data_IF_119623793240
#
_entry.id   IF_119623793240
#
_cell.length_a   1.000
_cell.length_b   1.000
_cell.length_c   1.000
_cell.angle_alpha   90.00
_cell.angle_beta   90.00
_cell.angle_gamma   90.00
#
_symmetry.space_group_name_H-M   'P 1'
#
loop_
_entity.id
_entity.type
_entity.pdbx_description
1 polymer ?
#
# COMPACT_ATOMS: atom_id res chain seq x y z
N UNK A 1 -65.33 -33.42 27.91
CA UNK A 1 -64.50 -32.79 28.12
C UNK A 1 -62.61 -32.66 28.06
N UNK A 2 -62.31 -33.92 27.57
CA UNK A 2 -60.81 -34.14 26.99
C UNK A 2 -60.56 -34.59 26.22
N UNK A 3 -61.42 -34.43 24.93
CA UNK A 3 -61.24 -34.81 23.24
C UNK A 3 -61.08 -33.75 22.80
N UNK A 4 -61.37 -32.70 23.22
CA UNK A 4 -61.41 -31.32 22.07
C UNK A 4 -60.32 -30.70 22.18
N UNK A 5 -59.25 -30.82 23.42
CA UNK A 5 -58.11 -30.17 23.98
C UNK A 5 -57.02 -31.02 23.14
N UNK A 6 -57.28 -32.20 22.69
CA UNK A 6 -55.95 -32.79 21.71
C UNK A 6 -56.54 -32.16 20.24
N UNK A 7 -57.13 -31.89 20.08
CA UNK A 7 -57.33 -31.75 18.23
C UNK A 7 -56.94 -29.38 18.16
N UNK A 8 -57.02 -29.32 19.10
CA UNK A 8 -56.71 -27.95 19.27
C UNK A 8 -55.35 -27.87 19.40
N UNK A 9 -54.77 -28.66 20.07
CA UNK A 9 -53.31 -29.03 20.59
C UNK A 9 -52.36 -29.51 19.16
N UNK A 10 -52.80 -30.18 18.39
CA UNK A 10 -52.61 -30.56 16.78
C UNK A 10 -52.97 -29.43 15.66
N UNK A 11 -54.00 -28.75 15.96
CA UNK A 11 -54.18 -27.56 14.65
C UNK A 11 -52.97 -26.18 15.02
N UNK A 12 -52.32 -26.28 16.78
CA UNK A 12 -51.75 -24.85 16.63
C UNK A 12 -50.02 -25.50 16.33
N UNK A 13 -50.09 -27.03 16.34
CA UNK A 13 -48.32 -26.90 16.06
C UNK A 13 -48.47 -27.22 14.59
N UNK A 14 -49.29 -27.41 13.45
CA UNK A 14 -49.46 -27.67 12.17
C UNK A 14 -49.55 -26.04 11.34
N UNK A 15 -49.72 -25.06 12.18
CA UNK A 15 -49.92 -23.85 12.05
C UNK A 15 -48.32 -23.38 12.27
N UNK A 16 -47.40 -23.61 13.11
CA UNK A 16 -46.26 -22.62 13.23
C UNK A 16 -45.10 -23.65 12.18
N UNK A 17 -45.77 -24.72 11.81
CA UNK A 17 -44.79 -25.46 10.47
C UNK A 17 -44.80 -24.87 8.71
N UNK A 18 -46.10 -23.96 9.50
CA UNK A 18 -46.66 -23.38 7.56
C UNK A 18 -46.01 -22.03 7.06
N UNK A 19 -45.39 -21.36 8.34
CA UNK A 19 -44.59 -20.12 8.25
C UNK A 19 -42.79 -20.38 8.65
N UNK A 20 -42.52 -20.75 6.75
CA UNK A 20 -40.82 -21.12 6.26
C UNK A 20 -40.70 -21.73 5.06
N UNK A 21 -41.06 -20.32 4.49
CA UNK A 21 -40.39 -20.20 3.37
C UNK A 21 -41.40 -18.58 2.75
N UNK A 22 -41.01 -17.80 2.60
CA UNK A 22 -40.97 -16.47 2.70
C UNK A 22 -40.35 -16.33 1.29
N UNK A 23 -40.37 -17.21 -0.06
CA UNK A 23 -39.58 -16.61 -1.04
C UNK A 23 -40.08 -15.37 -0.97
N UNK A 24 -38.83 -14.38 -1.01
CA UNK A 24 -39.11 -13.14 -2.02
C UNK A 24 -38.40 -12.66 -3.02
N UNK A 25 -39.17 -13.72 -4.32
CA UNK A 25 -39.09 -12.88 -5.40
C UNK A 25 -38.76 -11.47 -5.84
N UNK A 26 -38.06 -11.29 -5.99
CA UNK A 26 -37.74 -9.78 -6.99
C UNK A 26 -38.29 -8.46 -6.56
N UNK A 27 -37.70 -7.98 -6.04
CA UNK A 27 -37.60 -6.21 -6.34
C UNK A 27 -35.96 -5.55 -7.22
N UNK A 28 -36.16 -5.78 -7.93
CA UNK A 28 -34.99 -5.61 -9.18
C UNK A 28 -35.50 -3.95 -9.26
N UNK A 29 -34.63 -3.06 -8.41
CA UNK A 29 -33.96 -2.02 -8.80
C UNK A 29 -33.48 -1.07 -8.04
N UNK A 30 -32.00 -0.94 -7.96
CA UNK A 30 -31.42 0.23 -7.61
C UNK A 30 -30.01 -0.23 -8.56
N UNK A 31 -29.21 0.32 -9.46
CA UNK A 31 -27.93 0.19 -10.06
C UNK A 31 -27.66 0.62 -9.20
N UNK A 32 -26.54 -0.09 -8.87
CA UNK A 32 -25.23 0.48 -8.71
C UNK A 32 -24.91 -0.78 -9.75
N UNK A 33 -24.25 -0.43 -10.85
CA UNK A 33 -23.52 -1.09 -11.74
C UNK A 33 -22.10 -1.42 -11.47
N UNK A 34 -22.25 -2.66 -11.05
CA UNK A 34 -20.54 -3.60 -10.71
C UNK A 34 -19.53 -3.02 -11.99
N UNK A 35 -18.89 -1.80 -11.70
CA UNK A 35 -18.02 -1.64 -12.08
C UNK A 35 -17.02 -2.32 -11.41
N UNK A 36 -16.84 -3.58 -10.78
CA UNK A 36 -15.65 -4.41 -10.91
C UNK A 36 -15.19 -4.04 -12.54
N UNK A 37 -14.25 -3.04 -12.14
CA UNK A 37 -13.24 -2.50 -13.10
C UNK A 37 -12.20 -3.44 -13.30
N UNK A 38 -12.56 -3.92 -14.67
CA UNK A 38 -11.77 -5.13 -15.31
C UNK A 38 -10.40 -5.78 -14.88
N UNK A 39 -10.56 -6.78 -14.52
CA UNK A 39 -9.39 -7.97 -14.53
C UNK A 39 -9.34 -8.17 -15.97
N UNK A 40 -9.40 -7.32 -17.17
CA UNK A 40 -8.68 -7.47 -18.17
C UNK A 40 -7.46 -6.18 -18.46
N UNK A 41 -6.62 -6.54 -17.94
CA UNK A 41 -4.96 -5.63 -18.30
C UNK A 41 -4.96 -5.79 -19.71
N UNK A 42 -4.85 -5.42 -20.58
CA UNK A 42 -4.77 -5.45 -21.78
C UNK A 42 -3.32 -6.02 -22.04
N UNK A 43 -3.62 -7.01 -22.67
CA UNK A 43 -2.14 -7.81 -23.35
C UNK A 43 -1.60 -7.00 -24.34
N UNK A 44 -0.80 -5.98 -23.93
CA UNK A 44 0.17 -5.79 -25.10
C UNK A 44 1.15 -7.19 -25.27
N UNK A 45 1.29 -7.79 -26.77
CA UNK A 45 2.10 -8.92 -26.76
C UNK A 45 3.67 -8.07 -27.10
N UNK A 46 4.22 -8.64 -26.37
CA UNK A 46 5.91 -8.50 -26.42
C UNK A 46 6.10 -9.13 -27.62
N UNK A 47 7.22 -8.90 -28.39
CA UNK A 47 7.17 -10.18 -29.84
C UNK A 47 8.34 -11.35 -29.16
N UNK A 48 8.42 -12.27 -29.13
CA UNK A 48 9.02 -13.29 -28.83
C UNK A 48 10.50 -13.18 -29.78
N UNK A 49 11.55 -12.47 -29.72
CA UNK A 49 12.73 -12.74 -30.07
C UNK A 49 13.49 -13.83 -29.19
N UNK A 50 13.40 -15.24 -30.21
CA UNK A 50 13.78 -16.15 -30.22
C UNK A 50 15.11 -16.12 -30.44
N UNK A 51 17.02 -15.78 -30.09
CA UNK A 51 17.71 -15.87 -30.74
C UNK A 51 18.62 -16.12 -29.60
N UNK A 52 18.98 -17.66 -29.36
CA UNK A 52 20.05 -18.00 -28.52
C UNK A 52 21.40 -18.11 -29.32
N UNK A 53 22.06 -16.77 -28.67
CA UNK A 53 23.89 -16.51 -28.96
C UNK A 53 24.81 -17.31 -27.73
N UNK A 54 24.95 -18.56 -28.20
CA UNK A 54 26.09 -18.64 -27.52
C UNK A 54 27.03 -17.55 -27.07
N UNK A 55 27.71 -17.16 -26.36
CA UNK A 55 28.71 -16.70 -25.59
C UNK A 55 30.01 -17.10 -24.85
N UNK A 56 30.67 -17.57 -25.61
CA UNK A 56 31.89 -18.31 -24.87
C UNK A 56 33.07 -17.50 -23.76
N UNK A 57 32.87 -18.13 -23.07
CA UNK A 57 33.90 -17.28 -21.81
C UNK A 57 35.17 -17.66 -22.77
N UNK A 58 36.03 -16.17 -22.10
CA UNK A 58 37.44 -16.13 -21.84
C UNK A 58 37.74 -14.71 -21.30
N UNK A 59 37.64 -14.92 -20.06
CA UNK A 59 38.65 -14.51 -19.25
C UNK A 59 40.07 -14.38 -19.46
N UNK A 60 40.23 -12.94 -19.68
CA UNK A 60 41.53 -12.67 -19.49
C UNK A 60 41.90 -11.29 -18.64
N UNK A 61 42.45 -11.28 -17.02
CA UNK A 61 42.93 -10.47 -16.28
C UNK A 61 44.02 -9.76 -16.47
N UNK A 62 43.50 -8.36 -17.54
CA UNK A 62 44.75 -7.27 -17.04
C UNK A 62 44.55 -6.09 -16.35
N UNK A 63 44.79 -6.54 -15.24
CA UNK A 63 45.17 -5.17 -14.18
C UNK A 63 45.94 -4.26 -14.48
N UNK A 64 44.76 -2.98 -14.83
CA UNK A 64 45.70 -1.63 -14.64
C UNK A 64 44.79 -0.48 -13.87
N UNK A 65 45.15 -0.56 -12.59
CA UNK A 65 44.88 0.97 -11.84
C UNK A 65 44.97 2.27 -12.82
N UNK A 66 43.87 2.32 -12.77
CA UNK A 66 43.87 3.79 -13.42
C UNK A 66 42.52 4.42 -11.71
N UNK A 67 43.13 5.07 -10.96
CA UNK A 67 42.42 5.70 -9.74
C UNK A 67 42.06 7.41 -10.49
N UNK A 68 40.77 6.68 -10.62
CA UNK A 68 40.21 7.99 -11.64
C UNK A 68 39.86 8.48 -9.95
N UNK A 69 40.34 10.12 -9.39
CA UNK A 69 39.72 11.07 -8.82
C UNK A 69 38.93 11.67 -9.54
N UNK A 70 37.47 10.93 -9.10
CA UNK A 70 36.38 11.56 -9.60
C UNK A 70 36.99 13.42 -8.41
N UNK A 71 36.83 14.17 -9.07
CA UNK A 71 36.31 15.31 -8.70
C UNK A 71 34.74 15.42 -8.33
N UNK A 72 34.63 15.63 -6.66
CA UNK A 72 33.39 16.24 -6.34
C UNK A 72 32.87 17.66 -6.63
N UNK A 73 32.68 17.85 -7.17
CA UNK A 73 32.50 18.95 -7.30
C UNK A 73 31.20 19.32 -6.45
N UNK A 74 31.19 20.66 -5.68
CA UNK A 74 30.60 21.30 -4.84
C UNK A 74 29.15 21.27 -5.34
N UNK A 75 28.50 21.28 -6.22
CA UNK A 75 27.91 21.32 -7.45
C UNK A 75 27.05 20.24 -6.61
N UNK A 76 27.02 19.07 -6.59
CA UNK A 76 26.22 17.18 -6.19
C UNK A 76 26.11 17.40 -4.97
N UNK A 77 26.40 18.01 -3.81
CA UNK A 77 26.36 17.98 -2.64
C UNK A 77 24.90 18.78 -2.39
N UNK A 78 23.90 18.04 -1.73
CA UNK A 78 22.60 18.26 -1.23
C UNK A 78 22.77 19.29 -0.10
N UNK A 79 21.85 20.63 -0.50
CA UNK A 79 21.88 21.09 0.16
C UNK A 79 20.94 21.22 1.72
N UNK A 80 21.55 21.24 3.16
CA UNK A 80 21.22 21.15 4.63
C UNK A 80 20.07 22.27 4.91
N UNK A 81 18.51 21.79 5.13
CA UNK A 81 17.77 23.23 5.72
C UNK A 81 16.99 22.26 6.94
N UNK A 82 16.59 23.19 7.77
CA UNK A 82 15.54 22.72 8.78
C UNK A 82 14.62 23.38 8.39
N UNK A 83 13.56 22.67 8.99
CA UNK A 83 12.05 23.80 8.39
C UNK A 83 11.24 23.24 9.61
N UNK A 84 10.37 24.14 9.57
CA UNK A 84 9.30 24.30 11.17
C UNK A 84 7.48 24.17 10.80
N UNK A 85 7.48 24.51 9.23
CA UNK A 85 6.18 24.62 9.11
C UNK A 85 6.25 24.16 7.39
N UNK A 86 4.92 23.85 6.51
CA UNK A 86 4.72 23.19 5.66
C UNK A 86 5.15 24.15 4.53
N UNK A 87 5.09 25.32 4.31
CA UNK A 87 5.70 26.19 3.21
C UNK A 87 7.22 26.19 3.35
N UNK A 88 7.68 26.26 3.97
CA UNK A 88 9.50 26.07 3.91
C UNK A 88 9.42 25.03 3.82
N UNK A 89 9.43 23.03 4.10
CA UNK A 89 9.34 22.19 3.62
C UNK A 89 9.05 21.95 1.80
N UNK A 90 7.73 22.80 1.79
CA UNK A 90 7.81 22.87 0.35
C UNK A 90 8.65 23.69 -0.58
N UNK A 91 8.81 24.79 -0.22
CA UNK A 91 9.78 25.74 -1.12
C UNK A 91 11.50 24.88 -1.05
N UNK A 92 11.72 24.14 0.10
CA UNK A 92 12.86 23.24 -0.14
C UNK A 92 12.76 21.45 -0.86
N UNK A 93 11.38 21.36 -1.25
CA UNK A 93 11.57 20.18 -2.17
C UNK A 93 11.26 20.76 -3.26
N UNK A 94 10.87 22.22 -3.70
CA UNK A 94 10.99 22.59 -4.67
C UNK A 94 12.05 23.48 -5.70
N UNK A 95 13.48 23.23 -4.62
CA UNK A 95 14.61 23.65 -4.79
C UNK A 95 15.04 22.61 -6.47
N UNK A 96 15.75 23.11 -7.38
CA UNK A 96 16.43 21.99 -8.54
C UNK A 96 17.45 21.91 -7.94
N UNK A 97 18.25 21.94 -6.71
CA UNK A 97 19.68 20.86 -6.58
C UNK A 97 18.96 19.89 -5.36
N UNK A 98 19.51 18.80 -5.27
CA UNK A 98 19.24 17.67 -4.15
C UNK A 98 19.30 18.79 -2.86
N UNK A 99 18.23 18.40 -1.79
CA UNK A 99 17.85 19.05 -0.58
C UNK A 99 18.01 17.40 0.76
N UNK A 100 18.79 17.79 2.06
CA UNK A 100 18.99 17.33 3.25
C UNK A 100 17.61 18.51 3.92
N UNK A 101 16.79 17.33 4.60
CA UNK A 101 15.61 18.57 5.47
C UNK A 101 15.02 18.15 6.55
N UNK A 102 15.55 19.02 7.59
CA UNK A 102 14.77 18.05 9.15
C UNK A 102 14.13 18.91 9.61
N UNK A 103 12.72 18.19 9.63
CA UNK A 103 11.98 18.24 10.06
C UNK A 103 11.82 18.88 11.98
N UNK A 104 11.25 19.92 12.44
CA UNK A 104 11.51 20.61 13.69
C UNK A 104 9.75 20.99 14.17
N UNK A 105 9.46 20.33 15.05
CA UNK A 105 8.03 20.39 15.33
C UNK A 105 6.82 19.96 14.78
N UNK A 106 5.71 20.53 15.05
CA UNK A 106 4.94 20.45 13.70
C UNK A 106 4.36 20.87 12.73
N UNK A 107 4.64 19.83 11.52
CA UNK A 107 4.42 21.03 10.18
C UNK A 107 3.26 20.22 9.35
N UNK A 108 2.48 21.70 9.67
CA UNK A 108 0.59 21.25 9.65
C UNK A 108 0.60 21.13 7.51
N UNK A 109 0.01 20.33 7.35
CA UNK A 109 -0.17 20.08 5.76
C UNK A 109 -1.13 20.86 5.23
N UNK A 110 -0.89 22.00 4.04
CA UNK A 110 -1.73 22.90 3.84
C UNK A 110 -2.22 22.91 2.49
N UNK A 111 -1.36 22.34 1.83
CA UNK A 111 -1.10 22.44 0.01
C UNK A 111 -0.40 21.65 -0.30
N UNK A 112 -0.55 20.67 -1.34
CA UNK A 112 0.38 19.79 -2.44
C UNK A 112 1.86 20.15 -2.38
N UNK A 113 2.69 19.40 -1.68
CA UNK A 113 3.70 19.28 -2.23
C UNK A 113 4.48 17.88 -3.66
N UNK A 114 4.77 19.09 -4.66
CA UNK A 114 5.73 17.91 -5.49
C UNK A 114 7.31 18.42 -5.27
N UNK A 115 7.69 17.35 -5.64
CA UNK A 115 9.25 17.32 -5.65
C UNK A 115 9.77 17.75 -7.30
N UNK A 116 10.59 19.00 -6.54
CA UNK A 116 11.77 19.00 -7.80
C UNK A 116 13.07 18.80 -8.00
N UNK A 117 13.58 17.67 -7.08
CA UNK A 117 14.82 17.85 -6.66
C UNK A 117 14.75 15.96 -5.76
N UNK A 118 16.36 14.98 -5.90
CA UNK A 118 16.13 14.54 -4.77
C UNK A 118 16.03 14.82 -3.42
N UNK A 119 15.19 14.46 -2.74
CA UNK A 119 14.95 14.85 -1.06
C UNK A 119 14.97 14.08 -0.36
N UNK A 120 16.09 14.23 0.80
CA UNK A 120 15.99 13.36 2.03
C UNK A 120 15.48 14.61 3.12
N UNK A 121 14.32 13.91 3.55
CA UNK A 121 13.37 14.44 4.76
C UNK A 121 13.16 13.51 5.88
N UNK A 122 13.96 14.49 7.20
CA UNK A 122 14.41 13.62 8.40
C UNK A 122 13.83 14.25 9.18
N UNK A 123 13.13 13.43 10.03
CA UNK A 123 12.67 13.74 11.33
C UNK A 123 13.28 13.44 12.24
N UNK A 124 12.48 13.73 13.39
CA UNK A 124 13.13 12.92 14.95
C UNK A 124 12.01 13.26 16.04
N UNK A 125 11.89 12.53 16.99
CA UNK A 125 10.81 12.06 17.89
C UNK A 125 9.74 13.23 18.23
N UNK A 126 10.51 14.59 17.83
CA UNK A 126 9.64 15.59 18.86
C UNK A 126 9.27 16.28 17.21
N UNK A 127 9.41 15.99 16.00
CA UNK A 127 8.43 16.22 14.86
C UNK A 127 7.92 15.68 14.44
N UNK A 128 6.57 15.87 13.74
CA UNK A 128 5.57 15.17 12.97
C UNK A 128 5.30 16.13 11.51
N UNK A 129 4.51 15.42 10.97
CA UNK A 129 3.43 16.22 10.11
C UNK A 129 2.26 15.58 10.13
N UNK A 130 1.37 16.26 10.10
CA UNK A 130 -0.68 16.52 10.65
C UNK A 130 -1.10 17.39 9.54
N UNK A 131 -2.09 16.91 9.88
CA UNK A 131 -3.55 17.90 8.77
C UNK A 131 -4.00 17.22 7.53
N UNK A 132 -3.69 18.21 6.34
CA UNK A 132 -4.15 17.68 4.99
C UNK A 132 -5.89 17.97 4.80
N UNK A 133 -6.37 17.27 3.72
CA UNK A 133 -7.73 17.52 3.21
C UNK A 133 -7.68 16.57 2.24
N UNK A 134 -8.96 15.89 2.72
CA UNK A 134 -10.06 15.11 1.87
C UNK A 134 -9.47 15.26 0.39
N UNK A 135 -9.10 16.18 -0.43
CA UNK A 135 -9.54 16.77 -1.80
C UNK A 135 -8.11 16.72 -2.58
N UNK A 136 -7.11 16.70 -1.56
CA UNK A 136 -5.49 16.59 -2.47
C UNK A 136 -4.88 15.50 -1.92
N UNK A 137 -3.40 15.25 -2.61
CA UNK A 137 -2.45 14.92 -2.01
C UNK A 137 -1.53 15.76 -1.49
N UNK A 138 -0.78 14.67 -0.47
CA UNK A 138 0.09 15.74 0.31
C UNK A 138 1.54 16.05 -0.08
N UNK A 139 1.81 14.81 -0.50
CA UNK A 139 3.42 14.41 -1.22
C UNK A 139 3.07 14.14 -2.55
N UNK A 140 3.58 14.46 -3.64
CA UNK A 140 3.37 13.95 -5.44
C UNK A 140 5.35 13.83 -6.04
N UNK A 141 5.89 12.56 -6.11
CA UNK A 141 6.98 12.70 -6.97
C UNK A 141 6.64 12.16 -8.41
N UNK A 142 7.38 12.59 -9.53
CA UNK A 142 8.11 11.97 -10.87
C UNK A 142 9.23 12.01 -11.43
N UNK A 143 9.37 11.41 -12.23
CA UNK A 143 10.50 11.42 -13.18
C UNK A 143 11.75 10.74 -12.50
N UNK A 144 12.62 10.99 -13.14
CA UNK A 144 14.26 10.57 -12.22
C UNK A 144 14.52 11.23 -11.39
N UNK A 145 14.16 10.76 -10.32
CA UNK A 145 13.94 11.09 -8.72
C UNK A 145 13.78 9.82 -7.62
N UNK A 146 14.87 10.59 -6.57
CA UNK A 146 15.06 9.84 -5.23
C UNK A 146 14.32 10.24 -4.20
N UNK A 147 13.12 10.12 -3.32
CA UNK A 147 12.98 10.59 -2.28
C UNK A 147 13.15 9.39 -1.01
N UNK A 148 13.48 10.15 0.24
CA UNK A 148 13.25 9.40 1.14
C UNK A 148 12.99 9.90 2.20
N UNK A 149 12.24 9.51 2.88
CA UNK A 149 11.73 9.76 4.54
C UNK A 149 12.61 8.93 5.63
N UNK A 150 13.09 9.49 6.33
CA UNK A 150 13.91 8.66 7.54
C UNK A 150 13.44 9.33 8.64
N UNK A 151 12.71 8.55 9.65
CA UNK A 151 12.41 8.90 11.31
C UNK A 151 11.24 9.87 11.07
N UNK A 152 10.49 9.92 10.04
CA UNK A 152 9.22 11.21 10.07
C UNK A 152 8.16 10.41 10.30
N UNK A 153 7.13 11.01 11.56
CA UNK A 153 6.03 10.74 12.39
C UNK A 153 5.48 11.35 10.83
N UNK A 154 4.36 10.59 10.52
CA UNK A 154 3.02 11.33 10.00
C UNK A 154 1.80 10.82 11.26
N UNK A 155 0.99 11.81 11.33
CA UNK A 155 -0.08 11.65 12.21
C UNK A 155 -1.21 12.66 12.07
N UNK A 156 -2.48 11.83 12.25
CA UNK A 156 -3.71 12.32 12.55
C UNK A 156 -4.30 13.65 10.77
N UNK A 157 -3.95 12.65 9.80
CA UNK A 157 -3.91 13.55 8.48
C UNK A 157 -4.73 12.72 8.00
N UNK A 158 -5.09 13.67 6.85
CA UNK A 158 -6.64 13.36 5.93
C UNK A 158 -5.99 13.75 4.58
N UNK A 159 -6.03 13.03 3.58
CA UNK A 159 -5.66 13.08 2.37
C UNK A 159 -6.71 12.07 0.95
N UNK A 160 -6.62 13.52 -0.22
CA UNK A 160 -6.96 12.02 -1.20
C UNK A 160 -6.52 10.80 -1.51
N UNK A 161 -5.22 10.75 -1.54
CA UNK A 161 -3.79 9.63 -1.39
C UNK A 161 -2.85 10.39 -0.35
N UNK A 162 -2.26 10.14 0.30
CA UNK A 162 -1.22 10.71 1.44
C UNK A 162 0.28 11.14 0.25
N UNK A 163 1.04 9.60 0.35
CA UNK A 163 1.81 10.27 -0.98
C UNK A 163 2.03 9.15 -1.95
N UNK A 164 2.14 9.93 -3.32
CA UNK A 164 1.94 9.20 -3.85
C UNK A 164 3.59 9.40 -5.36
N UNK A 165 4.26 8.44 -5.27
CA UNK A 165 5.57 8.71 -5.63
C UNK A 165 5.71 7.86 -7.11
N UNK A 166 6.74 9.06 -8.17
CA UNK A 166 6.36 7.67 -8.82
C UNK A 166 8.35 8.03 -9.64
N UNK A 167 9.31 7.17 -9.84
CA UNK A 167 10.87 7.11 -10.59
C UNK A 167 10.82 6.61 -11.77
N UNK A 168 11.81 6.74 -12.51
CA UNK A 168 12.31 6.46 -13.85
C UNK A 168 13.10 5.70 -13.61
N UNK A 169 14.38 5.71 -12.56
CA UNK A 169 15.84 5.27 -12.67
C UNK A 169 16.05 4.99 -11.17
N UNK A 170 15.15 5.63 -10.20
CA UNK A 170 15.66 6.55 -8.97
C UNK A 170 14.85 5.46 -7.86
N UNK A 171 15.43 5.30 -6.42
CA UNK A 171 14.94 5.10 -5.47
C UNK A 171 14.21 5.90 -4.67
N UNK A 172 12.98 5.37 -4.44
CA UNK A 172 12.07 5.87 -3.46
C UNK A 172 12.09 4.99 -1.93
N UNK A 173 12.45 5.67 -0.82
CA UNK A 173 12.86 5.04 0.69
C UNK A 173 11.86 5.75 1.84
N UNK A 174 11.44 4.54 2.12
CA UNK A 174 10.70 4.72 3.99
C UNK A 174 11.47 4.22 5.18
N UNK A 175 12.05 4.73 5.90
CA UNK A 175 13.25 4.50 7.04
C UNK A 175 12.41 4.86 8.44
N UNK A 176 12.24 3.46 9.15
CA UNK A 176 12.23 3.80 10.78
C UNK A 176 10.78 4.93 10.41
N UNK A 177 9.77 5.07 9.46
CA UNK A 177 8.74 6.02 9.28
C UNK A 177 7.21 5.51 10.46
N UNK A 178 6.87 6.22 10.74
CA UNK A 178 5.50 5.90 11.30
C UNK A 178 4.07 6.83 10.88
N UNK A 179 3.00 6.03 10.67
CA UNK A 179 2.27 6.47 9.93
C UNK A 179 1.08 5.78 10.83
N UNK A 180 0.30 6.94 11.75
CA UNK A 180 -1.13 6.82 12.68
C UNK A 180 -1.84 7.58 12.24
N UNK A 181 -3.14 7.06 12.60
CA UNK A 181 -4.43 7.75 12.40
C UNK A 181 -4.46 8.72 11.04
N UNK A 182 -4.67 7.81 9.93
CA UNK A 182 -4.29 8.41 8.45
C UNK A 182 -5.70 7.68 8.08
N UNK A 183 -6.30 9.15 7.45
CA UNK A 183 -7.33 8.59 6.51
C UNK A 183 -7.32 9.20 5.02
N UNK A 184 -7.18 8.07 4.34
CA UNK A 184 -7.61 8.44 2.99
C UNK A 184 -9.21 8.35 2.05
N UNK A 185 -9.29 8.90 1.31
CA UNK A 185 -10.58 9.56 1.10
C UNK A 185 -11.21 9.18 -0.39
N UNK A 186 -10.58 9.11 -1.31
CA UNK A 186 -10.99 8.51 -2.54
C UNK A 186 -11.14 7.02 -2.88
N UNK A 187 -11.50 6.79 -3.69
CA UNK A 187 -12.02 5.47 -3.77
C UNK A 187 -10.94 4.48 -4.11
N UNK A 188 -10.02 4.38 -4.78
CA UNK A 188 -8.48 3.47 -4.83
C UNK A 188 -7.41 4.98 -4.50
N UNK A 189 -7.60 4.77 -2.97
CA UNK A 189 -6.75 5.62 -1.95
C UNK A 189 -5.96 4.80 -1.08
N UNK A 190 -4.65 4.92 -1.35
CA UNK A 190 -3.45 4.77 0.24
C UNK A 190 -2.61 6.15 0.53
N UNK A 191 -2.34 5.44 2.21
CA UNK A 191 -1.19 6.03 2.56
C UNK A 191 -0.25 6.29 1.74
N UNK A 192 0.09 5.55 1.29
CA UNK A 192 1.63 4.99 0.40
C UNK A 192 1.54 4.81 -1.18
N UNK A 193 1.45 5.36 -2.02
CA UNK A 193 1.32 4.78 -3.70
C UNK A 193 2.47 4.67 -4.63
N UNK A 194 3.20 3.32 -4.93
CA UNK A 194 4.35 3.69 -5.60
C UNK A 194 3.44 3.60 -6.44
N UNK A 195 3.95 4.53 -7.54
CA UNK A 195 3.32 4.90 -8.72
C UNK A 195 3.96 4.18 -10.55
N UNK A 196 5.15 4.13 -10.15
CA UNK A 196 6.12 3.59 -11.16
C UNK A 196 7.66 3.37 -10.41
N UNK A 197 8.29 2.31 -10.88
CA UNK A 197 9.74 2.22 -10.23
C UNK A 197 10.36 1.56 -9.25
N UNK A 198 11.03 1.55 -8.35
CA UNK A 198 11.12 0.96 -7.22
C UNK A 198 10.92 1.81 -5.97
N UNK A 199 10.61 1.12 -4.88
CA UNK A 199 10.18 1.32 -3.60
C UNK A 199 10.77 0.34 -2.44
N UNK A 200 11.34 0.85 -1.58
CA UNK A 200 11.65 0.34 -0.47
C UNK A 200 11.39 1.16 1.01
N UNK A 201 10.49 -0.05 1.76
CA UNK A 201 10.00 0.32 3.03
C UNK A 201 10.45 -0.43 3.89
N UNK A 202 10.93 0.21 5.02
CA UNK A 202 12.25 -0.51 5.89
C UNK A 202 11.90 -0.35 7.67
N UNK A 203 11.61 -0.67 8.11
CA UNK A 203 11.61 -0.51 9.61
C UNK A 203 9.90 0.34 9.87
N UNK A 204 9.24 0.24 9.52
CA UNK A 204 7.91 1.23 9.25
C UNK A 204 7.07 0.64 10.29
N UNK A 205 6.07 1.57 10.83
CA UNK A 205 4.96 1.37 11.74
C UNK A 205 3.51 2.03 11.02
N UNK A 206 2.44 0.94 10.67
CA UNK A 206 1.31 1.43 10.17
C UNK A 206 0.11 1.40 11.38
N UNK A 207 -0.64 2.64 11.19
CA UNK A 207 -1.14 2.38 12.49
C UNK A 207 -2.81 2.53 12.57
N UNK A 208 -3.82 2.43 13.00
CA UNK A 208 -5.21 2.92 12.50
C UNK A 208 -5.18 3.95 11.37
N UNK A 209 -4.59 3.24 9.95
CA UNK A 209 -5.14 3.88 8.94
C UNK A 209 -7.02 3.34 8.23
N UNK A 210 -7.16 4.26 8.09
CA UNK A 210 -8.77 4.36 7.14
C UNK A 210 -8.24 4.47 5.70
N UNK A 211 -8.78 3.65 4.67
CA UNK A 211 -7.98 4.11 3.40
C UNK A 211 -9.25 3.27 2.31
N UNK A 212 -8.77 4.03 0.76
CA UNK A 212 -9.85 3.32 0.26
C UNK A 212 -9.22 1.53 -0.34
N UNK A 213 -7.87 1.80 -0.34
CA UNK A 213 -7.42 0.17 -1.00
C UNK A 213 -5.64 0.38 0.38
N UNK A 214 -5.90 -0.50 0.91
CA UNK A 214 -4.65 -1.09 1.41
C UNK A 214 -3.98 0.07 2.27
N UNK A 215 -3.16 0.41 3.23
CA UNK A 215 -2.31 1.41 3.45
C UNK A 215 -1.23 1.64 2.59
N UNK A 216 -0.88 0.62 1.98
CA UNK A 216 -0.29 1.03 0.92
C UNK A 216 -0.42 0.19 -0.89
N UNK A 217 -0.42 0.76 -1.52
CA UNK A 217 -0.66 0.06 -2.77
C UNK A 217 0.83 0.44 -4.02
N UNK A 218 1.37 -0.92 -4.33
CA UNK A 218 1.95 -0.80 -5.57
C UNK A 218 1.79 -1.46 -6.86
N UNK A 219 1.20 -0.43 -7.70
CA UNK A 219 0.60 -0.18 -8.91
C UNK A 219 0.54 1.15 -9.84
N UNK A 220 1.76 0.71 -10.78
CA UNK A 220 1.61 1.63 -12.32
C UNK A 220 0.51 1.61 -13.12
N UNK A 221 0.34 3.09 -13.76
CA UNK A 221 -0.23 3.21 -14.74
C UNK A 221 0.42 2.63 -16.39
N UNK A 222 1.09 2.88 -15.89
CA UNK A 222 2.42 2.37 -17.06
C UNK A 222 3.99 2.20 -16.34
N UNK A 223 4.32 1.34 -17.38
CA UNK A 223 6.36 0.73 -16.68
C UNK A 223 5.85 -0.36 -15.83
N UNK A 224 6.83 -0.66 -15.21
CA UNK A 224 7.47 -1.68 -13.84
C UNK A 224 7.07 -0.81 -12.61
N UNK A 225 6.61 -1.88 -12.02
CA UNK A 225 6.54 -0.82 -10.54
C UNK A 225 7.05 -1.79 -9.28
N UNK A 226 7.92 -2.32 -8.28
CA UNK A 226 8.48 -3.15 -7.92
C UNK A 226 8.79 -2.87 -6.59
N UNK A 227 8.36 -3.61 -5.23
CA UNK A 227 8.67 -2.85 -3.89
C UNK A 227 9.12 -3.69 -3.05
N UNK A 228 9.61 -3.53 -1.96
CA UNK A 228 10.62 -4.28 -0.99
C UNK A 228 9.85 -3.52 0.21
N UNK A 229 9.44 -4.29 1.09
CA UNK A 229 8.41 -4.17 2.66
C UNK A 229 9.64 -5.18 3.66
N UNK A 230 10.06 -4.69 4.44
CA UNK A 230 10.91 -5.44 5.65
C UNK A 230 10.91 -4.82 6.72
N UNK A 231 10.76 -5.53 7.61
CA UNK A 231 11.18 -5.28 9.34
C UNK A 231 9.68 -4.05 9.73
N UNK A 232 8.53 -4.24 8.81
CA UNK A 232 7.72 -3.17 9.00
C UNK A 232 6.57 -4.11 10.15
N UNK A 233 5.71 -3.11 10.29
CA UNK A 233 4.57 -3.48 11.29
C UNK A 233 3.03 -2.49 10.53
N UNK A 234 2.29 -3.54 10.45
CA UNK A 234 1.03 -3.22 9.85
C UNK A 234 -0.44 -3.42 10.88
N UNK A 235 -0.71 -2.40 11.55
CA UNK A 235 -1.55 -2.74 12.79
C UNK A 235 -2.60 -1.86 12.85
N UNK A 236 -4.52 -2.95 12.62
CA UNK A 236 -5.15 -2.23 13.02
C UNK A 236 -6.02 -1.36 11.65
N UNK A 237 -5.19 -1.45 10.81
CA UNK A 237 -5.46 -0.81 9.32
C UNK A 237 -6.97 -1.62 8.62
N UNK A 238 -7.74 -0.24 8.48
CA UNK A 238 -9.31 -1.00 7.38
C UNK A 238 -9.34 -0.17 6.21
N UNK A 239 -9.57 -0.94 5.36
CA UNK A 239 -9.66 -0.65 3.53
C UNK A 239 -10.88 -0.93 3.70
N UNK A 240 -11.52 0.25 2.89
CA UNK A 240 -12.87 0.30 2.94
C UNK A 240 -13.54 -0.45 1.67
N UNK A 241 -12.36 -1.12 0.50
CA UNK A 241 -12.88 -1.97 -0.11
C UNK A 241 -11.64 -2.93 -0.08
N UNK A 242 -10.60 -2.66 -0.57
CA UNK A 242 -9.41 -4.12 -0.90
C UNK A 242 -7.70 -3.56 -0.51
N UNK A 243 -7.29 -4.50 -0.34
CA UNK A 243 -7.10 -4.86 0.94
C UNK A 243 -6.85 -4.36 2.07
N UNK A 244 -6.84 -4.87 3.45
CA UNK A 244 -6.62 -3.89 4.90
C UNK A 244 -5.32 -3.02 4.56
N UNK A 245 -3.77 -3.86 4.49
CA UNK A 245 -2.78 -3.51 4.34
C UNK A 245 -1.91 -3.15 3.11
N UNK A 246 -1.58 -4.21 2.50
CA UNK A 246 -0.98 -3.81 1.02
C UNK A 246 -1.49 -4.91 -0.36
N UNK A 247 -1.81 -3.36 -1.35
CA UNK A 247 -2.54 -4.02 -2.70
C UNK A 247 -1.29 -3.96 -3.39
N UNK A 248 -1.38 -5.15 -4.19
CA UNK A 248 0.03 -5.38 -4.83
C UNK A 248 -0.57 -5.50 -6.52
N UNK A 249 0.52 -4.90 -6.91
CA UNK A 249 -0.03 -5.62 -8.64
C UNK A 249 0.93 -5.09 -9.92
N UNK A 250 2.60 -5.71 -9.11
CA UNK A 250 3.70 -5.70 -9.20
C UNK A 250 4.53 -6.96 -8.73
N UNK A 251 5.86 -6.38 -8.77
CA UNK A 251 6.62 -7.29 -8.49
C UNK A 251 7.27 -6.60 -6.83
N UNK A 252 6.56 -7.75 -5.50
CA UNK A 252 6.64 -7.26 -4.28
C UNK A 252 7.29 -8.69 -3.25
N UNK A 253 8.56 -8.07 -2.71
CA UNK A 253 9.63 -8.66 -1.84
C UNK A 253 8.59 -8.62 -0.41
N UNK A 254 8.30 -9.11 1.03
CA UNK A 254 7.66 -9.04 2.03
C UNK A 254 8.72 -9.46 2.84
N UNK A 255 9.26 -9.00 4.20
CA UNK A 255 10.10 -10.24 4.81
C UNK A 255 10.60 -9.41 6.25
N UNK A 256 10.55 -10.04 7.26
CA UNK A 256 10.48 -10.07 8.60
C UNK A 256 9.43 -9.11 9.18
N UNK A 257 8.01 -9.35 8.32
CA UNK A 257 6.90 -8.29 8.98
C UNK A 257 6.09 -8.39 9.35
N UNK A 258 5.04 -7.99 10.31
CA UNK A 258 4.25 -8.00 11.02
C UNK A 258 2.99 -7.54 10.20
N UNK A 259 1.64 -8.26 10.23
CA UNK A 259 0.74 -7.73 9.69
C UNK A 259 -0.51 -8.58 11.08
N UNK A 260 -1.05 -7.12 11.57
CA UNK A 260 -1.59 -7.63 12.68
C UNK A 260 -3.53 -6.83 12.48
N UNK A 261 -4.50 -7.83 12.79
CA UNK A 261 -5.88 -7.09 13.28
C UNK A 261 -6.57 -6.10 11.71
N UNK A 262 -5.31 -6.26 10.74
CA UNK A 262 -5.83 -5.41 9.34
C UNK A 262 -7.12 -5.92 8.68
N UNK A 263 -8.36 -5.19 8.22
CA UNK A 263 -9.90 -5.29 7.85
C UNK A 263 -9.60 -4.97 6.67
N UNK A 264 -10.32 -5.95 5.56
CA UNK A 264 -11.04 -4.90 4.68
C UNK A 264 -12.14 -5.68 4.63
N UNK A 265 -13.03 -5.01 3.29
CA UNK A 265 -14.29 -5.53 3.07
C UNK A 265 -14.18 -6.71 2.19
N UNK A 266 -13.67 -6.68 1.09
CA UNK A 266 -12.96 -7.76 -0.17
C UNK A 266 -11.48 -7.99 -0.13
N UNK A 267 -11.70 -8.92 -0.89
CA UNK A 267 -10.34 -9.86 -0.97
C UNK A 267 -9.68 -9.89 0.64
N UNK A 268 -8.34 -9.58 0.78
CA UNK A 268 -7.88 -10.15 1.95
C UNK A 268 -7.74 -9.17 3.05
N UNK A 269 -7.56 -9.48 4.36
CA UNK A 269 -7.42 -8.59 5.42
C UNK A 269 -6.00 -8.23 5.29
N UNK A 270 -4.63 -8.76 5.27
CA UNK A 270 -3.45 -8.31 5.05
C UNK A 270 -3.39 -7.90 3.50
N UNK A 271 -3.00 -8.52 2.51
CA UNK A 271 -2.15 -8.46 1.44
C UNK A 271 -3.26 -9.34 0.14
N UNK A 272 -3.03 -8.40 -0.91
CA UNK A 272 -3.46 -8.38 -2.27
C UNK A 272 -2.80 -8.65 -3.35
N UNK A 273 -2.72 -9.81 -4.31
CA UNK A 273 -2.04 -9.39 -5.15
C UNK A 273 -2.46 -9.83 -6.27
N UNK A 274 -2.69 -8.68 -7.20
CA UNK A 274 -3.44 -9.17 -8.60
C UNK A 274 -2.51 -9.72 -9.67
N UNK A 275 -3.25 -10.63 -10.57
CA UNK A 275 -2.79 -10.70 -11.89
C UNK A 275 -1.71 -10.53 -12.58
N UNK A 276 -0.67 -10.88 -13.31
CA UNK A 276 0.92 -10.67 -13.72
C UNK A 276 2.05 -9.98 -12.33
N UNK A 277 1.22 -10.29 -11.00
CA UNK A 277 2.02 -10.25 -10.01
C UNK A 277 3.07 -10.75 -9.50
N UNK A 278 4.23 -10.80 -9.15
CA UNK A 278 4.82 -11.85 -8.40
C UNK A 278 5.35 -11.13 -7.12
N UNK A 279 4.92 -12.35 -5.91
CA UNK A 279 5.45 -12.10 -4.44
C UNK A 279 5.62 -12.84 -3.54
N UNK A 280 6.65 -12.45 -3.09
CA UNK A 280 7.25 -13.83 -2.40
C UNK A 280 7.65 -12.69 -0.56
N UNK A 281 7.18 -13.66 0.37
CA UNK A 281 6.52 -13.56 1.26
C UNK A 281 7.59 -14.41 2.48
N UNK A 282 8.51 -13.50 3.43
CA UNK A 282 9.39 -14.09 4.22
C UNK A 282 9.46 -14.16 6.08
N UNK A 283 10.03 -14.61 6.19
CA UNK A 283 9.63 -15.01 8.11
C UNK A 283 8.36 -13.43 8.31
N UNK A 284 7.60 -13.96 8.07
CA UNK A 284 6.52 -12.66 8.44
C UNK A 284 5.27 -13.47 9.22
N UNK A 285 4.62 -12.60 10.10
CA UNK A 285 3.58 -12.87 10.94
C UNK A 285 2.00 -11.89 10.50
N UNK A 286 1.40 -13.16 10.17
CA UNK A 286 -0.05 -12.03 10.03
C UNK A 286 -1.21 -13.30 11.35
N UNK A 287 -1.56 -12.41 12.40
CA UNK A 287 -2.46 -12.20 12.65
C UNK A 287 -4.34 -11.80 13.51
N UNK A 288 -4.96 -12.24 13.69
CA UNK A 288 -6.23 -11.68 13.18
C UNK A 288 -6.37 -11.17 12.35
N UNK A 289 -6.20 -11.25 11.03
CA UNK A 289 -6.42 -10.62 9.69
C UNK A 289 -7.97 -10.87 8.96
N UNK A 290 -8.27 -9.90 9.15
CA UNK A 290 -9.89 -10.22 8.55
C UNK A 290 -10.37 -9.83 7.22
N UNK A 291 -11.01 -10.14 5.81
CA UNK A 291 -11.80 -10.31 4.40
C UNK A 291 -13.17 -10.47 4.98
N UNK A 292 -13.82 -9.71 4.65
CA UNK A 292 -15.52 -9.38 4.46
C UNK A 292 -16.20 -8.55 5.46
N UNK A 293 -15.27 -7.47 5.98
CA UNK A 293 -15.85 -6.70 6.78
C UNK A 293 -15.79 -7.03 8.88
N UNK A 294 -16.48 -6.39 8.96
CA UNK A 294 -16.79 -6.27 10.55
C UNK A 294 -17.73 -8.05 10.80
N UNK A 295 -18.67 -8.43 9.80
CA UNK A 295 -19.29 -8.91 9.77
C UNK A 295 -18.82 -10.94 9.13
N UNK A 296 -17.44 -10.65 8.82
CA UNK A 296 -16.62 -11.87 8.39
C UNK A 296 -17.73 -12.95 7.27
N UNK A 297 -18.39 -12.53 6.67
CA UNK A 297 -19.21 -12.82 5.82
C UNK A 297 -18.24 -12.93 4.56
N UNK A 298 -17.77 -12.77 4.10
CA UNK A 298 -16.91 -13.12 3.23
C UNK A 298 -16.36 -14.27 2.37
N UNK A 299 -16.32 -14.41 0.81
CA UNK A 299 -15.34 -15.55 0.41
C UNK A 299 -14.15 -15.93 0.17
N UNK A 300 -13.60 -14.99 1.07
CA UNK A 300 -12.30 -14.69 0.83
C UNK A 300 -11.49 -14.71 1.73
N UNK A 301 -9.75 -14.48 1.57
CA UNK A 301 -8.84 -14.81 2.25
C UNK A 301 -8.76 -13.98 3.52
N UNK A 302 -8.82 -14.43 4.91
CA UNK A 302 -8.44 -13.65 6.36
C UNK A 302 -6.95 -13.06 5.94
N UNK A 303 -6.05 -13.41 6.05
CA UNK A 303 -4.75 -12.60 5.91
C UNK A 303 -4.14 -12.48 4.05
N UNK A 304 -4.20 -13.36 2.93
CA UNK A 304 -3.33 -12.87 1.91
C UNK A 304 -4.83 -13.89 0.90
N UNK A 305 -4.70 -12.93 0.00
CA UNK A 305 -5.53 -13.34 -1.02
C UNK A 305 -4.89 -13.53 -2.43
N UNK A 306 -4.61 -13.88 -3.50
CA UNK A 306 -3.70 -13.92 -4.86
C UNK A 306 -4.58 -14.42 -6.06
N UNK A 307 -4.50 -13.76 -7.26
CA UNK A 307 -4.66 -13.63 -8.46
C UNK A 307 -3.39 -14.12 -9.29
N UNK A 308 -2.43 -14.32 -8.36
CA UNK A 308 -1.11 -13.90 -9.29
C UNK A 308 0.17 -14.91 -8.25
N UNK A 309 1.41 -14.75 -8.70
CA UNK A 309 2.26 -15.83 -8.32
C UNK A 309 2.76 -15.63 -7.14
N UNK A 310 2.47 -16.21 -6.35
CA UNK A 310 2.43 -16.14 -4.74
C UNK A 310 3.63 -17.26 -3.84
N UNK A 311 4.57 -16.80 -3.48
CA UNK A 311 5.37 -17.88 -2.27
C UNK A 311 5.84 -17.34 -1.29
N UNK A 312 5.28 -18.25 -0.19
CA UNK A 312 5.42 -17.80 1.42
C UNK A 312 6.21 -19.27 2.05
N UNK A 313 7.37 -18.65 2.59
CA UNK A 313 8.28 -19.08 3.16
C UNK A 313 8.24 -18.84 5.16
N UNK A 314 8.72 -19.56 5.65
CA UNK A 314 8.75 -19.46 7.51
C UNK A 314 8.17 -18.40 7.85
N UNK A 315 6.73 -18.38 7.62
CA UNK A 315 5.48 -17.27 7.91
C UNK A 315 4.88 -17.95 8.69
N UNK A 316 4.20 -17.44 9.71
CA UNK A 316 2.93 -17.57 10.66
C UNK A 316 1.81 -16.84 10.68
N UNK A 317 0.69 -17.93 10.31
CA UNK A 317 -0.48 -17.48 10.32
C UNK A 317 -1.32 -17.92 11.50
N UNK A 318 -2.16 -16.54 12.29
CA UNK A 318 -2.52 -17.06 13.31
C UNK A 318 -4.13 -16.08 13.40
N UNK A 319 -4.98 -16.82 14.12
CA UNK A 319 -6.52 -15.97 13.99
C UNK A 319 -7.57 -16.57 15.23
#
# INVERSE_FOLDING_TARGET
>A
MRSNLKILAISLILLCCIIGAASAADDVSADIVSDSVDDTVAVDTVPEDTSMGELNEDIKTDENNRESAVADSEQNRASSVTVTNWEDLKTACNQTSPQTIYLSGAINSTSQITFNNDATIIGDSNSYITGGSSSRMAFVSSGAKSITFQNVIFKDMTASVLIKLATDDGVNRFIDCSFDNINTSAFKSSVIWNDKGYMNISGCNFTNTNNGYGVITNYATSGSVQMNVENSRFENNTARFEPGAINNCGEMNVTNCTFIHNIAKWWAGAIHTHTNAHTIIKDSTFDDNLAGGASASGWNGGALFSYSTLEVYNSSFTG
#
